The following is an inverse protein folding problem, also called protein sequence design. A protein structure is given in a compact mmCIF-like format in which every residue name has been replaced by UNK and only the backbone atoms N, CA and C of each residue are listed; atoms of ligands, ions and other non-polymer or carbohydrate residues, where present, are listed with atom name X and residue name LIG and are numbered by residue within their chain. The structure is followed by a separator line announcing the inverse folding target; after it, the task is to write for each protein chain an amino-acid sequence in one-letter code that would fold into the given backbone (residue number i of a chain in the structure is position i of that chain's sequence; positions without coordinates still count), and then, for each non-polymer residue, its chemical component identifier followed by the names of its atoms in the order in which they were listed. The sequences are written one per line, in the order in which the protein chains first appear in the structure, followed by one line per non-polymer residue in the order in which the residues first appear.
data_IF_095152100238
#
_entry.id   IF_095152100238
#
_cell.length_a   1.000
_cell.length_b   1.000
_cell.length_c   1.000
_cell.angle_alpha   90.00
_cell.angle_beta   90.00
_cell.angle_gamma   90.00
#
_symmetry.space_group_name_H-M   'P 1'
#
loop_
_entity.id
_entity.type
_entity.pdbx_description
1 polymer ?
#
# COMPACT_ATOMS: atom_id res chain seq x y z
N UNK A 1 -33.69 -21.90 -3.74
CA UNK A 1 -32.34 -20.84 -4.43
C UNK A 1 -31.17 -20.96 -3.67
N UNK A 2 -29.81 -21.75 -3.76
CA UNK A 2 -28.69 -21.58 -3.40
C UNK A 2 -28.06 -20.20 -4.11
N UNK A 3 -27.77 -19.06 -3.15
CA UNK A 3 -27.04 -17.96 -3.69
C UNK A 3 -25.73 -18.38 -3.58
N UNK A 4 -25.73 -18.61 -4.78
CA UNK A 4 -24.02 -18.49 -5.59
C UNK A 4 -23.42 -17.60 -6.02
N UNK A 5 -22.77 -16.84 -5.43
CA UNK A 5 -21.43 -16.35 -6.21
C UNK A 5 -20.33 -15.81 -4.74
N UNK A 6 -19.70 -16.21 -4.92
CA UNK A 6 -18.52 -16.51 -3.92
C UNK A 6 -17.64 -15.36 -3.76
N UNK A 7 -17.77 -14.30 -2.92
CA UNK A 7 -17.34 -13.03 -2.78
C UNK A 7 -15.78 -13.15 -2.89
N UNK A 8 -14.96 -14.29 -2.87
CA UNK A 8 -13.82 -14.74 -2.56
C UNK A 8 -13.02 -14.67 -4.03
N UNK A 9 -13.55 -13.91 -5.08
CA UNK A 9 -12.21 -13.54 -6.08
C UNK A 9 -12.28 -12.39 -6.37
N UNK A 10 -13.20 -11.12 -5.39
CA UNK A 10 -13.15 -9.91 -5.34
C UNK A 10 -12.14 -9.09 -4.53
N UNK A 11 -11.38 -10.18 -3.59
CA UNK A 11 -10.91 -9.09 -2.28
C UNK A 11 -9.61 -8.36 -3.06
N UNK A 12 -8.44 -9.12 -3.91
CA UNK A 12 -7.47 -8.69 -4.42
C UNK A 12 -7.51 -7.56 -4.99
N UNK A 13 -8.65 -7.35 -5.74
CA UNK A 13 -8.83 -5.93 -6.62
C UNK A 13 -9.55 -4.56 -5.93
N UNK A 14 -9.36 -4.89 -4.88
CA UNK A 14 -10.00 -3.48 -3.87
C UNK A 14 -8.85 -3.18 -3.42
N UNK A 15 -7.65 -4.00 -3.06
CA UNK A 15 -6.79 -2.86 -2.20
C UNK A 15 -6.24 -2.41 -3.58
N UNK A 16 -5.85 -2.57 -4.54
CA UNK A 16 -5.14 -1.87 -5.11
C UNK A 16 -6.18 -1.13 -6.10
N UNK A 17 -7.52 -0.57 -6.16
CA UNK A 17 -8.34 0.51 -6.11
C UNK A 17 -8.19 1.58 -4.96
N UNK A 18 -8.00 1.04 -3.87
CA UNK A 18 -7.37 2.15 -2.86
C UNK A 18 -6.37 3.34 -3.31
N UNK A 19 -5.75 2.19 -3.36
CA UNK A 19 -4.09 3.12 -4.31
C UNK A 19 -4.33 3.70 -4.89
N UNK A 20 -5.08 3.21 -6.58
CA UNK A 20 -5.39 4.04 -7.58
C UNK A 20 -6.35 5.36 -7.25
N UNK A 21 -7.40 5.23 -6.56
CA UNK A 21 -7.98 6.24 -5.77
C UNK A 21 -7.45 7.63 -5.37
N UNK A 22 -6.03 7.08 -4.39
CA UNK A 22 -5.09 7.90 -3.83
C UNK A 22 -4.77 8.76 -4.49
N UNK A 23 -3.83 8.06 -5.70
CA UNK A 23 -3.60 8.40 -7.13
C UNK A 23 -4.57 9.68 -7.69
N UNK A 24 -5.67 9.56 -8.12
CA UNK A 24 -6.43 9.92 -8.79
C UNK A 24 -6.56 11.35 -8.09
N UNK A 25 -6.73 11.46 -6.66
CA UNK A 25 -7.30 12.29 -5.58
C UNK A 25 -5.75 13.13 -6.23
N UNK A 26 -4.42 12.64 -6.06
CA UNK A 26 -3.15 13.03 -6.55
C UNK A 26 -3.09 13.99 -7.54
N UNK A 27 -3.22 13.48 -8.68
CA UNK A 27 -3.82 14.01 -9.87
C UNK A 27 -4.55 15.19 -9.70
N UNK A 28 -6.01 15.35 -9.41
CA UNK A 28 -7.12 15.85 -9.58
C UNK A 28 -6.39 17.42 -8.80
N UNK A 29 -5.90 16.76 -7.10
CA UNK A 29 -5.07 18.25 -6.82
C UNK A 29 -4.34 18.75 -7.67
N UNK A 30 -2.88 18.23 -8.21
CA UNK A 30 -2.09 19.05 -9.02
C UNK A 30 -2.87 19.98 -9.88
N UNK A 31 -4.06 19.36 -10.60
CA UNK A 31 -4.36 20.11 -11.90
C UNK A 31 -5.65 21.00 -11.54
N UNK A 32 -6.00 21.17 -10.55
CA UNK A 32 -7.45 21.78 -10.20
C UNK A 32 -6.99 23.18 -9.07
N UNK A 33 -6.38 22.48 -8.32
CA UNK A 33 -6.63 22.90 -6.83
C UNK A 33 -4.65 23.30 -6.39
N UNK A 34 -3.54 22.76 -6.65
CA UNK A 34 -2.49 22.83 -6.63
C UNK A 34 -2.15 23.13 -4.70
N UNK A 35 -3.40 22.40 -3.85
CA UNK A 35 -2.86 22.93 -2.51
C UNK A 35 -1.64 21.58 -2.44
N UNK A 36 -0.77 22.67 -1.53
CA UNK A 36 0.72 22.28 -0.98
C UNK A 36 0.13 20.90 0.42
N UNK A 37 -0.51 21.17 1.23
CA UNK A 37 -0.86 20.50 2.30
C UNK A 37 -1.56 19.03 1.81
N UNK A 38 -2.43 19.23 1.29
CA UNK A 38 -3.10 17.86 0.41
C UNK A 38 -1.99 17.14 -0.57
N UNK A 39 -1.12 17.53 -1.26
CA UNK A 39 -0.44 16.63 -2.14
C UNK A 39 0.87 16.27 -0.87
N UNK A 40 1.11 16.81 -0.03
CA UNK A 40 2.20 16.99 1.10
C UNK A 40 1.46 15.40 2.13
N UNK A 41 -0.08 15.28 2.64
CA UNK A 41 0.03 14.72 2.96
C UNK A 41 -0.56 13.28 2.32
N UNK A 42 -1.00 13.25 1.09
CA UNK A 42 -1.02 12.39 -0.16
C UNK A 42 0.14 11.14 0.19
N UNK A 43 1.34 11.89 -0.57
CA UNK A 43 2.51 11.75 -0.88
C UNK A 43 3.55 11.22 0.33
N UNK A 44 3.03 11.91 1.45
CA UNK A 44 4.31 11.39 2.45
C UNK A 44 3.25 10.35 3.42
N UNK A 45 2.09 10.48 3.73
CA UNK A 45 1.11 8.95 4.39
C UNK A 45 -0.03 8.35 3.88
N UNK A 46 -0.97 8.90 3.13
CA UNK A 46 -1.75 8.10 2.50
C UNK A 46 -1.33 7.27 1.62
N UNK A 47 -0.91 7.56 0.35
CA UNK A 47 -0.29 6.82 -1.14
C UNK A 47 0.94 5.63 0.03
N UNK A 48 1.69 5.68 0.71
CA UNK A 48 2.51 4.81 1.41
C UNK A 48 1.80 4.31 2.12
N UNK A 49 0.86 4.23 3.43
CA UNK A 49 -0.15 3.51 4.23
C UNK A 49 -0.71 2.50 2.72
N UNK A 50 -1.04 3.33 1.53
CA UNK A 50 -2.07 2.30 0.95
C UNK A 50 -1.15 1.04 0.49
N UNK A 51 -0.12 1.62 0.31
CA UNK A 51 1.09 0.03 -0.56
C UNK A 51 1.52 -0.67 0.25
N UNK A 52 1.53 0.01 1.93
CA UNK A 52 1.67 -1.29 3.35
C UNK A 52 0.68 -1.91 2.89
N UNK A 53 -0.54 -1.47 3.25
CA UNK A 53 -1.71 -2.22 3.37
C UNK A 53 -1.82 -3.41 2.48
N UNK A 54 -1.68 -2.96 0.85
CA UNK A 54 -1.76 -3.78 -0.36
C UNK A 54 -0.85 -5.36 0.14
N UNK A 55 0.69 -4.72 0.08
CA UNK A 55 1.50 -5.49 0.93
C UNK A 55 1.16 -6.54 1.83
N UNK A 56 0.95 -5.90 3.04
CA UNK A 56 0.44 -6.74 4.15
C UNK A 56 -0.49 -7.97 3.83
N UNK A 57 -1.77 -7.76 2.92
CA UNK A 57 -2.44 -7.89 2.96
C UNK A 57 -2.84 -9.27 1.70
N UNK A 58 -1.81 -8.99 0.66
CA UNK A 58 -1.55 -9.91 -0.73
C UNK A 58 -0.44 -11.07 0.26
N UNK A 59 0.52 -10.57 0.98
CA UNK A 59 1.29 -11.65 1.58
C UNK A 59 0.44 -12.63 2.74
N UNK A 60 -0.58 -11.92 3.68
CA UNK A 60 -1.26 -12.87 4.50
C UNK A 60 -1.53 -14.15 3.50
N UNK A 61 -2.50 -13.15 2.42
CA UNK A 61 -3.21 -14.07 1.84
C UNK A 61 -2.63 -15.64 0.62
N UNK A 62 -1.67 -15.50 0.54
CA UNK A 62 -0.24 -15.63 -0.35
C UNK A 62 -0.24 -16.00 -1.94
N UNK A 63 -1.53 -15.16 -1.95
CA UNK A 63 -1.97 -15.08 -3.81
C UNK A 63 -1.31 -14.19 -4.49
N UNK A 64 -0.75 -14.22 -5.41
CA UNK A 64 -0.68 -13.44 -6.72
C UNK A 64 0.77 -12.36 -6.05
N UNK A 65 1.76 -13.57 -5.77
CA UNK A 65 3.06 -13.20 -5.37
C UNK A 65 3.69 -12.05 -5.99
N UNK A 66 3.53 -13.14 -7.43
CA UNK A 66 4.95 -12.80 -8.60
C UNK A 66 4.11 -10.90 -8.93
N UNK A 67 2.81 -10.91 -8.73
CA UNK A 67 2.36 -9.54 -9.17
C UNK A 67 2.82 -8.47 -8.31
N UNK A 68 2.10 -8.97 -6.66
CA UNK A 68 2.82 -8.00 -5.75
C UNK A 68 4.26 -8.06 -5.47
N UNK A 69 5.10 -8.53 -6.11
CA UNK A 69 6.66 -8.20 -6.36
C UNK A 69 6.90 -7.17 -7.47
N UNK A 70 6.08 -7.37 -8.63
CA UNK A 70 6.33 -6.12 -9.76
C UNK A 70 5.46 -5.24 -9.47
N UNK A 71 4.61 -5.04 -8.55
CA UNK A 71 3.99 -4.18 -7.88
C UNK A 71 5.01 -2.85 -6.72
N UNK A 72 5.60 -3.69 -6.43
CA UNK A 72 6.70 -2.97 -5.02
C UNK A 72 7.77 -2.44 -6.22
N UNK A 73 8.40 -3.52 -6.58
CA UNK A 73 9.55 -3.10 -7.60
C UNK A 73 9.16 -1.90 -8.52
N UNK A 74 8.06 -1.36 -8.98
CA UNK A 74 7.69 -0.33 -9.86
C UNK A 74 8.06 1.16 -9.03
N UNK A 75 9.35 1.64 -9.49
CA UNK A 75 9.50 2.96 -9.33
C UNK A 75 9.13 3.77 -8.81
N UNK A 76 7.80 4.59 -9.10
CA UNK A 76 6.90 5.36 -8.55
C UNK A 76 6.58 4.61 -6.93
N UNK A 77 6.35 3.38 -7.08
CA UNK A 77 5.94 2.78 -6.01
C UNK A 77 7.15 2.82 -4.52
N UNK A 78 8.34 2.75 -5.30
CA UNK A 78 9.58 2.68 -4.87
C UNK A 78 9.72 4.09 -3.88
N UNK A 79 9.59 5.06 -4.99
CA UNK A 79 9.84 6.57 -4.38
C UNK A 79 8.50 6.72 -3.24
N UNK A 80 7.48 6.23 -3.48
CA UNK A 80 6.39 6.87 -2.38
C UNK A 80 7.31 5.98 -1.25
N UNK A 81 6.98 5.20 -1.21
CA UNK A 81 7.43 4.12 0.04
C UNK A 81 9.10 5.31 0.63
N UNK A 82 10.12 5.46 0.00
CA UNK A 82 11.15 6.33 0.67
C UNK A 82 10.33 7.60 1.01
N UNK A 83 9.38 8.29 0.49
CA UNK A 83 8.97 9.33 0.80
C UNK A 83 7.84 9.41 2.09
N UNK A 84 7.75 8.18 2.43
CA UNK A 84 6.97 8.13 4.03
C UNK A 84 7.88 9.18 5.04
N UNK A 85 6.56 9.70 5.64
CA UNK A 85 7.07 10.19 7.16
C UNK A 85 6.88 10.00 8.11
N UNK A 86 6.77 9.99 9.32
CA UNK A 86 6.04 9.69 10.58
C UNK A 86 5.59 11.03 10.89
N UNK A 87 4.11 10.85 11.44
CA UNK A 87 3.68 11.66 11.66
C UNK A 87 3.73 11.85 13.53
N UNK A 88 3.27 12.82 14.09
CA UNK A 88 3.36 12.96 15.69
C UNK A 88 3.22 11.45 16.64
N UNK A 89 2.45 10.67 15.92
CA UNK A 89 1.61 9.95 16.71
C UNK A 89 2.85 8.59 16.54
N UNK A 90 3.61 8.62 17.45
CA UNK A 90 4.69 6.81 17.90
C UNK A 90 4.00 5.85 17.16
N UNK A 91 2.73 5.58 17.40
CA UNK A 91 2.18 4.35 16.73
C UNK A 91 2.34 4.11 15.30
N UNK A 92 2.76 5.35 14.61
CA UNK A 92 2.87 5.30 13.14
C UNK A 92 4.72 5.28 12.76
N UNK A 93 5.38 4.83 13.83
CA UNK A 93 6.78 4.34 13.63
C UNK A 93 6.79 2.75 13.03
N UNK A 94 5.82 1.88 13.08
CA UNK A 94 5.93 0.45 12.61
C UNK A 94 5.29 0.64 11.01
N UNK A 95 4.73 1.98 10.48
CA UNK A 95 4.58 1.90 9.36
C UNK A 95 5.98 2.26 8.61
N UNK A 96 6.37 3.19 9.13
CA UNK A 96 7.53 3.72 8.63
C UNK A 96 8.65 2.53 8.59
N UNK A 97 8.71 1.74 9.58
CA UNK A 97 9.70 0.28 9.87
C UNK A 97 9.18 -0.36 8.44
N UNK A 98 7.61 -0.96 8.30
CA UNK A 98 7.06 -1.59 7.35
C UNK A 98 7.77 -1.06 5.77
N UNK A 99 7.39 0.34 5.70
CA UNK A 99 7.78 1.13 4.07
C UNK A 99 9.24 0.38 4.17
N UNK A 100 10.19 0.83 5.07
CA UNK A 100 11.66 0.07 4.64
C UNK A 100 11.88 -1.09 4.48
N UNK A 101 11.57 -2.14 5.19
CA UNK A 101 11.14 -3.21 5.72
C UNK A 101 11.13 -3.84 3.51
N UNK A 102 9.76 -3.03 3.24
CA UNK A 102 9.13 -3.67 2.27
C UNK A 102 10.34 -2.78 1.24
N UNK A 103 10.74 -1.81 0.58
CA UNK A 103 11.83 -1.21 0.20
C UNK A 103 13.12 -2.04 -0.05
N UNK A 104 13.46 -2.18 0.69
CA UNK A 104 15.36 -2.97 0.71
C UNK A 104 15.24 -4.29 1.22
N UNK A 105 14.42 -4.89 1.58
CA UNK A 105 13.78 -6.31 2.48
C UNK A 105 12.63 -7.00 1.93
N UNK A 106 11.67 -7.09 0.24
CA UNK A 106 10.59 -7.49 0.11
C UNK A 106 10.48 -8.72 0.62
N UNK A 107 11.58 -9.82 0.25
CA UNK A 107 11.28 -11.27 0.78
C UNK A 107 11.23 -11.25 2.26
N UNK A 108 12.18 -10.93 3.36
CA UNK A 108 11.66 -10.81 4.32
C UNK A 108 10.63 -10.08 4.86
N UNK A 109 10.14 -8.99 4.52
CA UNK A 109 8.58 -8.30 4.56
C UNK A 109 7.41 -9.38 4.56
N UNK A 110 8.18 -9.66 3.13
CA UNK A 110 6.88 -11.05 2.46
C UNK A 110 6.31 -11.68 3.71
N UNK A 111 7.49 -12.73 3.99
CA UNK A 111 7.46 -13.74 5.23
C UNK A 111 6.98 -13.41 6.56
N UNK A 112 7.76 -12.30 6.90
CA UNK A 112 6.85 -11.70 8.26
C UNK A 112 5.27 -11.70 8.31
N UNK A 113 4.99 -10.88 7.73
CA UNK A 113 3.37 -10.86 7.11
C UNK A 113 2.87 -11.57 6.77
N UNK A 114 3.26 -13.22 5.98
CA UNK A 114 2.82 -14.41 6.58
C UNK A 114 2.61 -14.53 7.79
N UNK A 115 3.96 -14.83 8.34
CA UNK A 115 3.84 -15.66 9.58
C UNK A 115 2.96 -15.21 10.43
N UNK A 116 2.01 -13.93 11.12
CA UNK A 116 1.38 -13.56 11.74
C UNK A 116 -0.12 -14.50 11.98
N UNK A 117 -0.19 -15.27 10.93
CA UNK A 117 -1.15 -16.02 10.85
C UNK A 117 -1.26 -17.47 12.15
N UNK A 118 -0.13 -17.34 13.12
CA UNK A 118 -0.13 -17.74 14.30
C UNK A 118 -0.55 -17.51 15.60
#
# INVERSE_FOLDING_TARGET
MRRGTSVTKTGDKKYFDLHKSNIEILNYNRENFRAYDVEKALLEYKIPHSIIRIFSSLSKSGKNKDDLFKFINDNNIRSYLKGFKVSDNKENIKFKVAAYMILYFPHIAYNLFKMKEK
#
